data_IF_327821367360
#
_entry.id   IF_327821367360
#
_cell.length_a   1.000
_cell.length_b   1.000
_cell.length_c   1.000
_cell.angle_alpha   90.00
_cell.angle_beta   90.00
_cell.angle_gamma   90.00
#
_symmetry.space_group_name_H-M   'P 1'
#
loop_
_entity.id
_entity.type
_entity.pdbx_description
1 polymer ?
#
# COMPACT_ATOMS: atom_id res chain seq x y z
N UNK A 1 5.79 25.99 2.09
CA UNK A 1 4.99 25.15 1.84
C UNK A 1 5.07 24.06 1.22
N UNK A 2 5.53 22.65 1.31
CA UNK A 2 5.41 21.99 0.31
C UNK A 2 4.28 20.73 -0.11
N UNK A 3 4.05 22.10 -1.16
CA UNK A 3 2.57 21.64 -1.96
C UNK A 3 2.66 20.60 -2.92
N UNK A 4 4.13 19.98 -3.17
CA UNK A 4 4.20 18.95 -4.02
C UNK A 4 4.11 17.48 -3.41
N UNK A 5 4.17 17.16 -2.05
CA UNK A 5 4.23 16.56 -1.07
C UNK A 5 2.51 15.38 -1.25
N UNK A 6 2.81 14.33 -1.71
CA UNK A 6 1.16 13.58 -1.84
C UNK A 6 1.64 12.71 -0.90
N UNK A 7 0.45 12.75 0.48
CA UNK A 7 -0.01 12.00 1.48
C UNK A 7 -0.30 10.51 1.00
N UNK A 8 0.60 9.71 1.57
CA UNK A 8 0.55 8.22 1.35
C UNK A 8 0.13 7.48 2.09
N UNK A 9 -0.58 8.30 3.40
CA UNK A 9 -1.32 7.58 4.31
C UNK A 9 -1.24 8.02 5.61
N UNK A 10 -2.26 8.09 6.71
CA UNK A 10 -2.07 8.32 8.20
C UNK A 10 -2.57 7.00 8.96
N UNK A 11 -1.65 7.05 9.85
CA UNK A 11 -2.07 6.28 10.80
C UNK A 11 -1.57 6.38 12.34
N UNK A 12 -2.40 6.15 13.60
CA UNK A 12 -2.98 6.72 14.29
C UNK A 12 -2.39 5.32 15.38
N UNK A 13 -1.50 5.76 16.20
CA UNK A 13 -0.68 4.47 17.38
C UNK A 13 -1.51 5.34 18.88
N UNK A 14 -2.88 4.40 18.85
CA UNK A 14 -3.93 4.42 20.28
C UNK A 14 -3.23 3.80 21.28
N UNK A 15 -3.95 3.87 22.21
CA UNK A 15 -3.94 3.26 23.80
C UNK A 15 -2.44 3.53 24.25
N UNK A 16 -1.52 5.09 24.30
CA UNK A 16 -0.42 4.65 24.88
C UNK A 16 -0.94 5.09 26.17
N UNK A 17 0.34 4.82 27.22
CA UNK A 17 -0.45 4.99 28.62
C UNK A 17 0.18 6.73 28.91
N UNK A 18 -0.69 7.33 29.49
CA UNK A 18 -0.63 8.65 29.84
C UNK A 18 1.22 8.89 30.75
N UNK A 19 1.66 9.17 29.73
CA UNK A 19 3.39 9.65 30.31
C UNK A 19 3.09 11.25 30.09
N UNK A 20 4.11 11.90 31.11
CA UNK A 20 4.52 13.30 30.73
C UNK A 20 5.49 13.56 29.68
N UNK A 21 5.33 14.52 28.95
CA UNK A 21 5.69 14.63 27.77
C UNK A 21 7.25 14.78 27.45
N UNK A 22 7.74 13.88 26.19
CA UNK A 22 9.13 13.58 26.46
C UNK A 22 9.71 12.54 27.27
N UNK A 23 8.54 11.63 27.73
CA UNK A 23 9.06 10.26 27.87
C UNK A 23 8.66 9.30 27.23
N UNK A 24 7.82 9.68 26.82
CA UNK A 24 7.41 7.94 25.76
C UNK A 24 7.95 7.93 24.65
N UNK A 25 8.62 6.63 24.30
CA UNK A 25 9.26 6.30 23.53
C UNK A 25 8.93 5.70 22.36
N UNK A 26 8.32 6.26 20.87
CA UNK A 26 8.04 5.58 19.96
C UNK A 26 9.19 5.28 18.64
N UNK A 27 9.56 4.12 18.50
CA UNK A 27 10.07 3.55 17.92
C UNK A 27 9.57 3.37 16.57
N UNK A 28 9.81 4.18 15.07
CA UNK A 28 9.39 4.42 13.92
C UNK A 28 9.79 3.53 13.19
N UNK A 29 9.20 2.53 12.16
CA UNK A 29 10.14 1.92 11.46
C UNK A 29 9.51 2.03 9.79
N UNK A 30 10.03 2.76 9.09
CA UNK A 30 9.89 2.74 7.35
C UNK A 30 10.43 1.49 6.20
N UNK A 31 10.09 0.30 5.88
CA UNK A 31 10.46 -0.54 5.39
C UNK A 31 9.79 -0.35 4.02
N UNK A 32 10.95 -0.38 2.88
CA UNK A 32 10.35 -0.34 0.98
C UNK A 32 10.96 -1.57 0.55
N UNK A 33 10.01 -2.56 0.13
CA UNK A 33 9.93 -3.93 -0.68
C UNK A 33 10.42 -3.42 -2.22
N UNK A 34 10.80 -4.41 -2.61
CA UNK A 34 11.61 -4.58 -4.03
C UNK A 34 10.11 -4.18 -5.04
N UNK A 35 8.78 -4.19 -4.36
CA UNK A 35 7.50 -4.06 -4.97
C UNK A 35 7.22 -3.08 -5.19
N UNK A 36 7.98 -2.24 -4.51
CA UNK A 36 7.17 -0.18 -4.20
C UNK A 36 6.27 -0.22 -2.80
N UNK A 37 6.33 -1.32 -2.23
CA UNK A 37 4.89 -1.12 -1.35
C UNK A 37 5.71 -0.21 0.45
N UNK A 38 5.32 0.29 0.70
CA UNK A 38 5.62 1.23 1.84
C UNK A 38 5.57 0.56 3.24
N UNK A 39 5.92 -0.13 4.05
CA UNK A 39 5.67 -0.67 5.19
C UNK A 39 5.84 0.39 6.41
N UNK A 40 5.46 0.63 7.08
CA UNK A 40 5.57 1.53 8.34
C UNK A 40 5.07 0.88 9.43
N UNK A 41 5.84 0.64 10.25
CA UNK A 41 5.65 0.43 12.03
C UNK A 41 5.80 1.10 12.85
N UNK A 42 5.10 1.28 13.80
CA UNK A 42 5.42 2.20 15.38
C UNK A 42 5.22 1.37 16.39
N UNK A 43 6.27 1.37 17.41
CA UNK A 43 6.00 0.72 18.51
C UNK A 43 6.65 1.20 19.86
N UNK A 44 5.32 1.23 20.74
CA UNK A 44 5.84 2.03 21.39
C UNK A 44 6.88 1.25 22.73
N UNK A 45 8.15 1.74 23.02
CA UNK A 45 8.82 0.85 23.81
C UNK A 45 8.52 0.80 25.36
N UNK A 46 7.68 1.29 25.92
CA UNK A 46 7.47 1.52 27.27
C UNK A 46 5.77 0.39 27.73
N UNK A 47 4.91 0.58 26.68
CA UNK A 47 3.83 -0.27 26.85
C UNK A 47 3.97 -1.84 25.59
N UNK A 48 4.88 -1.48 25.17
CA UNK A 48 4.58 -2.99 24.22
C UNK A 48 3.77 -3.13 23.10
N UNK A 49 3.16 -1.76 22.54
CA UNK A 49 2.15 -1.79 21.62
C UNK A 49 2.76 -1.19 20.73
N UNK A 50 2.35 -2.15 19.51
CA UNK A 50 2.71 -1.71 18.09
C UNK A 50 1.72 -1.85 17.09
N UNK A 51 1.61 -0.53 16.24
CA UNK A 51 0.39 -0.64 14.95
C UNK A 51 1.63 -0.58 13.74
N UNK A 52 0.96 -0.79 12.73
CA UNK A 52 1.52 -1.18 11.40
C UNK A 52 0.48 -0.78 10.22
N UNK A 53 0.76 -0.25 9.29
CA UNK A 53 0.23 0.00 7.87
C UNK A 53 1.25 -0.41 6.96
N UNK A 54 0.93 -0.81 5.78
CA UNK A 54 1.37 -1.30 4.30
C UNK A 54 0.48 -0.12 3.55
N UNK A 55 1.18 0.58 3.03
CA UNK A 55 0.85 1.42 1.69
C UNK A 55 1.31 0.76 0.76
N UNK A 56 0.40 0.26 -0.08
CA UNK A 56 0.11 0.17 -1.39
C UNK A 56 0.78 1.32 -2.31
N UNK A 57 1.38 2.04 -3.09
CA UNK A 57 0.95 3.09 -4.03
C UNK A 57 -0.22 2.77 -4.97
N UNK A 58 -1.30 2.05 -4.44
CA UNK A 58 -2.53 2.02 -5.20
C UNK A 58 -3.81 3.26 -5.26
N UNK A 59 -3.24 4.18 -4.76
CA UNK A 59 -3.74 6.01 -5.02
C UNK A 59 -3.52 5.65 -6.52
N UNK A 60 -2.84 5.59 -7.25
CA UNK A 60 -3.42 5.95 -8.81
C UNK A 60 -3.77 5.17 -9.19
N UNK A 61 -4.21 4.30 -9.07
CA UNK A 61 -4.90 2.55 -9.76
C UNK A 61 -6.12 2.47 -8.71
N UNK A 62 -7.33 3.24 -8.74
CA UNK A 62 -8.66 2.67 -8.18
C UNK A 62 -8.80 1.30 -8.67
N UNK A 63 -9.26 0.38 -7.45
CA UNK A 63 -10.21 -1.05 -7.57
C UNK A 63 -10.67 -0.98 -8.95
N UNK A 64 -11.37 0.03 -9.18
CA UNK A 64 -12.22 0.24 -10.37
C UNK A 64 -11.28 -0.22 -11.04
N UNK A 65 -10.38 0.55 -11.59
CA UNK A 65 -9.38 0.79 -12.78
C UNK A 65 -8.93 -0.83 -12.55
N UNK A 66 -8.21 -1.32 -11.81
CA UNK A 66 -7.53 -3.07 -11.76
C UNK A 66 -9.07 -3.91 -12.23
N UNK A 67 -9.51 -3.74 -11.79
CA UNK A 67 -11.33 -4.69 -12.44
C UNK A 67 -10.97 -4.49 -13.78
N UNK A 68 -11.00 -3.02 -14.24
CA UNK A 68 -11.37 -3.05 -15.97
C UNK A 68 -9.73 -3.44 -16.41
N UNK A 69 -9.26 -3.28 -16.11
CA UNK A 69 -8.01 -3.72 -16.73
C UNK A 69 -7.51 -5.41 -16.64
N UNK A 70 -8.08 -5.91 -15.86
CA UNK A 70 -8.53 -7.32 -15.57
C UNK A 70 -9.84 -8.39 -16.71
N UNK A 71 -10.27 -7.08 -16.80
CA UNK A 71 -11.64 -7.53 -17.79
C UNK A 71 -10.80 -7.60 -19.39
N UNK A 72 -10.40 -6.29 -19.06
CA UNK A 72 -9.82 -6.19 -20.52
C UNK A 72 -8.60 -7.18 -21.16
N UNK A 73 -8.19 -7.42 -20.38
CA UNK A 73 -6.81 -8.16 -20.52
C UNK A 73 -7.34 -9.91 -20.68
N UNK A 74 -8.56 -10.31 -19.95
CA UNK A 74 -9.10 -11.59 -20.04
C UNK A 74 -10.01 -11.54 -21.69
N UNK A 75 -10.54 -10.06 -22.58
CA UNK A 75 -11.30 -10.13 -23.27
C UNK A 75 -10.50 -10.11 -24.28
N UNK A 76 -9.14 -9.99 -24.30
CA UNK A 76 -7.77 -9.67 -25.35
C UNK A 76 -7.05 -11.06 -25.08
N UNK A 77 -7.50 -11.85 -24.72
CA UNK A 77 -6.51 -13.21 -24.03
C UNK A 77 -7.56 -13.99 -24.97
N UNK A 78 -8.79 -14.08 -24.85
CA UNK A 78 -9.55 -14.56 -25.41
C UNK A 78 -9.87 -14.33 -27.46
N UNK A 79 -9.46 -13.09 -27.43
CA UNK A 79 -9.21 -12.67 -28.88
C UNK A 79 -8.13 -13.12 -29.67
N UNK A 80 -7.16 -13.49 -28.81
CA UNK A 80 -5.44 -13.50 -29.59
C UNK A 80 -5.63 -15.19 -29.49
N UNK A 81 -6.50 -15.86 -28.72
CA UNK A 81 -6.71 -17.44 -28.48
C UNK A 81 -7.20 -17.74 -29.88
N UNK A 82 -7.95 -16.95 -30.30
CA UNK A 82 -8.92 -16.93 -31.46
C UNK A 82 -7.82 -16.75 -32.42
N UNK A 83 -7.31 -15.71 -32.72
CA UNK A 83 -6.52 -14.97 -33.63
C UNK A 83 -5.72 -16.27 -33.88
N UNK A 84 -4.94 -16.77 -32.91
CA UNK A 84 -3.87 -17.62 -33.10
C UNK A 84 -4.18 -18.96 -33.88
N UNK A 85 -5.65 -19.42 -33.32
CA UNK A 85 -6.43 -20.71 -34.28
C UNK A 85 -6.74 -20.22 -35.78
N UNK A 86 -6.98 -18.78 -35.96
CA UNK A 86 -6.90 -18.74 -37.66
C UNK A 86 -5.66 -18.44 -38.76
N UNK A 87 -4.58 -18.59 -37.95
CA UNK A 87 -3.45 -18.25 -38.57
C UNK A 87 -2.83 -19.96 -38.95
N UNK A 88 -2.94 -20.91 -38.61
CA UNK A 88 -2.69 -22.35 -39.04
C UNK A 88 -4.32 -22.95 -39.46
N UNK A 89 -4.76 -22.59 -40.39
CA UNK A 89 -5.42 -23.18 -41.60
C UNK A 89 -4.95 -22.83 -42.95
#
# INVERSE_FOLDING_TARGET
MAGDNVSLGEFYLDGLSPAPRGIPKIDVCFDIDLNGILSVSAKDTASGKSQSISITGSTRLSEENKKRMVDEAARNADADKKGARMQNS
#
